data_IF_459227736396
#
_entry.id   IF_459227736396
#
_cell.length_a   1.000
_cell.length_b   1.000
_cell.length_c   1.000
_cell.angle_alpha   90.00
_cell.angle_beta   90.00
_cell.angle_gamma   90.00
#
_symmetry.space_group_name_H-M   'P 1'
#
loop_
_entity.id
_entity.type
_entity.pdbx_description
1 polymer ?
#
# COMPACT_ATOMS: atom_id res chain seq x y z
N UNK A 1 12.33 7.49 16.28
CA UNK A 1 12.49 6.76 15.15
C UNK A 1 12.57 5.64 15.01
N UNK A 2 12.93 4.57 15.76
CA UNK A 2 11.95 2.94 16.18
C UNK A 2 10.78 2.62 16.14
N UNK A 3 10.31 3.70 16.61
CA UNK A 3 8.61 3.86 16.44
C UNK A 3 8.09 3.76 15.24
N UNK A 4 8.54 4.62 14.50
CA UNK A 4 7.96 4.93 13.03
C UNK A 4 8.39 3.91 11.72
N UNK A 5 9.31 3.65 11.95
CA UNK A 5 9.78 2.28 11.04
C UNK A 5 9.41 0.99 11.12
N UNK A 6 8.44 0.98 12.22
CA UNK A 6 7.54 -0.21 12.93
C UNK A 6 6.46 -0.40 12.59
N UNK A 7 5.61 1.05 12.66
CA UNK A 7 4.53 1.64 12.06
C UNK A 7 4.16 1.48 10.23
N UNK A 8 5.33 1.61 9.65
CA UNK A 8 5.22 1.76 8.22
C UNK A 8 5.34 0.30 7.59
N UNK A 9 5.88 -0.75 8.32
CA UNK A 9 6.01 -2.10 7.83
C UNK A 9 4.90 -2.73 8.19
N UNK A 10 4.19 -2.53 9.14
CA UNK A 10 3.04 -2.59 10.06
C UNK A 10 1.42 -2.54 8.63
N UNK A 11 1.66 -1.39 8.14
CA UNK A 11 0.81 -0.56 7.38
C UNK A 11 1.10 -1.03 5.30
N UNK A 12 2.40 -1.57 5.38
CA UNK A 12 2.79 -2.45 4.25
C UNK A 12 2.32 -3.89 4.54
N UNK A 13 2.14 -4.31 5.33
CA UNK A 13 1.67 -6.02 5.76
C UNK A 13 0.22 -6.05 5.65
N UNK A 14 -0.97 -5.21 5.35
CA UNK A 14 -2.31 -5.21 5.51
C UNK A 14 -2.59 -4.44 3.87
N UNK A 15 -2.80 -5.09 3.33
CA UNK A 15 -3.48 -5.82 1.94
C UNK A 15 -3.80 -6.88 1.87
N UNK A 16 -4.06 -7.58 2.21
CA UNK A 16 -4.72 -9.39 1.91
C UNK A 16 -5.13 -9.59 2.71
N UNK A 17 -6.32 -8.66 3.25
CA UNK A 17 -7.93 -9.89 3.86
C UNK A 17 -8.44 -9.38 2.37
N UNK A 18 -8.42 -9.62 1.39
CA UNK A 18 -9.11 -9.83 -0.07
C UNK A 18 -9.64 -10.68 0.41
N UNK A 19 -10.99 -11.25 0.32
CA UNK A 19 -12.07 -12.81 0.99
C UNK A 19 -11.68 -13.21 -0.53
N UNK A 20 -10.74 -14.06 -0.82
CA UNK A 20 -10.58 -14.99 -1.90
C UNK A 20 -11.80 -15.55 -2.56
N UNK A 21 -12.40 -14.93 -3.27
CA UNK A 21 -13.67 -15.50 -4.11
C UNK A 21 -13.45 -16.60 -5.16
N UNK A 22 -13.88 -17.68 -4.63
CA UNK A 22 -13.77 -18.93 -5.14
C UNK A 22 -14.28 -18.50 -6.73
N UNK A 23 -13.65 -19.58 -7.44
CA UNK A 23 -13.75 -19.53 -8.79
C UNK A 23 -15.46 -19.97 -9.55
N UNK A 24 -16.26 -20.04 -8.49
CA UNK A 24 -17.40 -20.57 -8.39
C UNK A 24 -18.15 -19.42 -8.05
N UNK A 25 -18.05 -18.33 -7.01
CA UNK A 25 -18.57 -17.04 -6.71
C UNK A 25 -18.27 -16.53 -8.25
N UNK A 26 -17.16 -16.06 -8.59
CA UNK A 26 -17.17 -15.54 -9.66
C UNK A 26 -17.60 -16.00 -11.07
N UNK A 27 -17.88 -16.93 -11.32
CA UNK A 27 -18.67 -17.44 -12.37
C UNK A 27 -20.21 -17.26 -11.81
N UNK A 28 -20.98 -16.88 -10.85
CA UNK A 28 -22.36 -16.88 -10.42
C UNK A 28 -22.12 -14.77 -10.79
N UNK A 29 -21.68 -14.73 -10.04
CA UNK A 29 -21.41 -13.32 -10.26
C UNK A 29 -21.18 -12.43 -11.92
N UNK A 30 -20.44 -13.14 -12.68
CA UNK A 30 -20.82 -12.81 -14.03
C UNK A 30 -21.60 -13.44 -14.26
N UNK A 31 -22.38 -14.35 -14.31
CA UNK A 31 -23.79 -15.09 -14.88
C UNK A 31 -25.03 -13.96 -14.47
N UNK A 32 -24.53 -13.47 -13.23
CA UNK A 32 -25.85 -12.65 -13.02
C UNK A 32 -25.79 -11.08 -13.83
N UNK A 33 -24.73 -10.48 -13.63
CA UNK A 33 -24.47 -9.18 -14.17
C UNK A 33 -24.69 -9.41 -15.62
N UNK A 34 -24.42 -10.76 -16.25
CA UNK A 34 -24.50 -10.51 -17.72
C UNK A 34 -26.01 -10.64 -17.79
N UNK A 35 -26.38 -11.52 -17.49
CA UNK A 35 -28.29 -11.42 -17.32
C UNK A 35 -28.71 -10.13 -17.55
N UNK A 36 -28.04 -9.62 -16.19
CA UNK A 36 -28.87 -8.17 -16.26
C UNK A 36 -28.47 -7.21 -17.00
N UNK A 37 -27.44 -7.51 -17.99
CA UNK A 37 -27.00 -6.37 -18.92
C UNK A 37 -27.60 -6.43 -20.62
N UNK A 38 -28.30 -7.62 -20.81
CA UNK A 38 -29.25 -7.97 -22.14
C UNK A 38 -30.48 -8.53 -22.13
N UNK A 39 -31.13 -8.56 -22.93
CA UNK A 39 -32.82 -8.47 -23.01
C UNK A 39 -32.75 -9.61 -23.44
N UNK A 40 -34.13 -10.76 -23.34
CA UNK A 40 -34.23 -11.48 -23.81
C UNK A 40 -34.22 -11.97 -25.08
N UNK A 41 -33.42 -12.96 -25.75
CA UNK A 41 -33.67 -13.10 -27.23
C UNK A 41 -34.68 -14.31 -27.24
N UNK A 42 -35.57 -15.27 -26.84
CA UNK A 42 -36.45 -15.92 -26.89
C UNK A 42 -36.87 -16.24 -24.73
N UNK A 43 -38.11 -16.34 -25.21
CA UNK A 43 -39.30 -16.22 -23.83
C UNK A 43 -39.28 -17.59 -23.89
N UNK A 44 -39.16 -17.97 -22.29
CA UNK A 44 -39.83 -19.33 -21.61
C UNK A 44 -40.85 -19.58 -22.51
N UNK A 45 -42.24 -18.74 -22.36
CA UNK A 45 -43.52 -18.74 -23.26
C UNK A 45 -43.20 -19.10 -24.66
N UNK A 46 -42.63 -18.64 -25.20
CA UNK A 46 -42.29 -18.67 -26.79
C UNK A 46 -41.53 -20.39 -26.88
N UNK A 47 -41.14 -20.57 -25.73
CA UNK A 47 -40.35 -22.36 -25.73
C UNK A 47 -41.42 -23.21 -25.88
N UNK A 48 -42.17 -22.87 -24.68
CA UNK A 48 -43.32 -23.85 -24.21
C UNK A 48 -44.46 -23.97 -25.22
N UNK A 49 -44.43 -23.11 -26.46
CA UNK A 49 -45.89 -23.64 -27.06
C UNK A 49 -45.50 -24.71 -28.23
N UNK A 50 -44.15 -24.84 -28.34
CA UNK A 50 -43.62 -25.92 -28.77
C UNK A 50 -43.42 -27.26 -28.16
N UNK A 51 -43.84 -28.40 -28.80
CA UNK A 51 -43.34 -29.73 -28.15
C UNK A 51 -41.41 -30.15 -27.49
N UNK A 52 -41.59 -30.28 -26.24
CA UNK A 52 -39.72 -30.48 -26.28
C UNK A 52 -39.03 -31.68 -27.08
N UNK A 53 -40.15 -32.33 -27.56
CA UNK A 53 -39.47 -33.79 -28.41
C UNK A 53 -39.34 -32.57 -29.84
N UNK A 54 -39.85 -31.93 -30.02
CA UNK A 54 -39.18 -31.59 -31.60
C UNK A 54 -37.93 -30.53 -31.59
N UNK A 55 -37.42 -30.12 -30.53
CA UNK A 55 -36.83 -29.19 -30.30
C UNK A 55 -35.20 -29.74 -30.51
N UNK A 56 -35.50 -31.10 -29.92
CA UNK A 56 -34.09 -31.63 -29.65
C UNK A 56 -33.30 -32.14 -31.20
N UNK A 57 -32.28 -31.99 -31.21
CA UNK A 57 -31.67 -32.61 -32.49
C UNK A 57 -32.20 -33.68 -32.93
N UNK A 58 -32.10 -34.76 -31.51
CA UNK A 58 -32.32 -36.09 -31.74
C UNK A 58 -33.99 -36.26 -32.75
N UNK A 59 -34.71 -35.71 -32.83
CA UNK A 59 -35.88 -35.60 -33.52
C UNK A 59 -35.21 -35.65 -34.91
N UNK A 60 -34.61 -35.22 -35.64
CA UNK A 60 -33.77 -35.53 -36.97
C UNK A 60 -34.01 -37.04 -37.53
N UNK A 61 -33.53 -37.83 -36.59
CA UNK A 61 -33.02 -39.20 -36.94
C UNK A 61 -33.97 -40.02 -36.48
N UNK A 62 -34.00 -41.32 -36.90
CA UNK A 62 -35.01 -42.04 -36.54
C UNK A 62 -34.47 -42.60 -34.81
N UNK A 63 -36.07 -43.27 -34.53
CA UNK A 63 -35.84 -43.41 -32.85
C UNK A 63 -35.73 -45.24 -32.75
N UNK A 64 -34.45 -45.89 -33.08
CA UNK A 64 -34.33 -47.08 -33.04
C UNK A 64 -34.48 -47.62 -31.54
N UNK A 65 -34.67 -46.94 -30.35
CA UNK A 65 -35.50 -47.61 -29.10
C UNK A 65 -36.56 -47.89 -29.48
N UNK A 66 -37.36 -47.22 -30.25
CA UNK A 66 -38.73 -47.59 -30.54
C UNK A 66 -38.88 -48.58 -31.94
N UNK A 67 -38.54 -48.18 -32.79
CA UNK A 67 -38.90 -48.63 -34.47
C UNK A 67 -37.33 -49.61 -34.66
N UNK A 68 -37.86 -50.73 -34.87
CA UNK A 68 -36.37 -51.43 -36.27
C UNK A 68 -36.79 -50.95 -37.55
N UNK A 69 -35.56 -51.42 -37.95
CA UNK A 69 -35.26 -51.05 -39.21
C UNK A 69 -36.10 -51.37 -40.60
N UNK A 70 -37.18 -52.97 -39.90
CA UNK A 70 -37.71 -53.54 -40.20
C UNK A 70 -39.31 -52.59 -40.46
N UNK A 71 -39.40 -52.16 -39.26
CA UNK A 71 -40.54 -51.06 -39.41
C UNK A 71 -40.66 -50.27 -39.95
N UNK A 72 -39.30 -49.49 -40.22
CA UNK A 72 -39.40 -47.93 -41.05
C UNK A 72 -39.16 -48.56 -42.32
N UNK A 73 -38.86 -50.05 -42.81
CA UNK A 73 -39.12 -50.22 -44.18
C UNK A 73 -40.30 -50.58 -44.61
N UNK A 74 -41.24 -51.31 -43.58
CA UNK A 74 -42.54 -51.37 -43.87
C UNK A 74 -43.09 -50.39 -43.94
N UNK A 75 -43.04 -49.31 -43.53
CA UNK A 75 -43.92 -47.64 -43.24
C UNK A 75 -43.29 -47.51 -45.11
N UNK A 76 -42.02 -47.70 -45.40
CA UNK A 76 -41.89 -46.84 -46.57
C UNK A 76 -42.70 -47.46 -47.89
N UNK A 77 -43.13 -48.91 -47.56
CA UNK A 77 -43.60 -49.23 -48.74
C UNK A 77 -45.22 -49.32 -48.98
N UNK A 78 -45.83 -48.64 -48.12
CA UNK A 78 -47.10 -47.44 -47.46
C UNK A 78 -47.11 -46.48 -48.95
N UNK A 79 -45.87 -45.85 -48.89
CA UNK A 79 -46.12 -44.94 -50.17
C UNK A 79 -45.57 -45.25 -51.38
N UNK A 80 -45.16 -46.59 -51.52
CA UNK A 80 -45.35 -46.81 -53.19
C UNK A 80 -46.83 -47.78 -53.70
N UNK A 81 -47.17 -48.47 -52.79
CA UNK A 81 -48.86 -49.27 -52.92
C UNK A 81 -50.13 -48.93 -52.40
N UNK A 82 -49.98 -47.64 -51.63
CA UNK A 82 -51.16 -47.02 -51.40
C UNK A 82 -51.96 -47.63 -50.07
N UNK A 83 -51.24 -49.36 -49.47
CA UNK A 83 -51.94 -50.42 -49.21
C UNK A 83 -51.92 -50.34 -47.74
N UNK A 84 -52.23 -50.74 -46.61
CA UNK A 84 -51.88 -50.71 -45.06
C UNK A 84 -50.99 -51.64 -45.31
N UNK A 85 -50.31 -51.60 -43.89
CA UNK A 85 -49.17 -53.16 -44.20
C UNK A 85 -49.89 -53.63 -42.49
N UNK A 86 -49.28 -55.12 -41.92
CA UNK A 86 -49.51 -55.72 -41.11
C UNK A 86 -48.95 -54.98 -40.47
N UNK A 87 -49.69 -54.35 -38.97
CA UNK A 87 -48.48 -53.86 -37.76
C UNK A 87 -48.64 -54.88 -36.34
N UNK A 88 -47.27 -54.80 -36.48
CA UNK A 88 -47.20 -56.11 -34.97
C UNK A 88 -46.55 -54.78 -34.12
N UNK A 89 -46.17 -53.93 -34.25
CA UNK A 89 -45.68 -52.69 -33.21
C UNK A 89 -47.01 -51.64 -33.48
N UNK A 90 -47.50 -50.96 -31.99
CA UNK A 90 -48.67 -50.28 -32.07
C UNK A 90 -48.21 -48.63 -31.95
N UNK A 91 -46.75 -48.42 -31.73
CA UNK A 91 -46.32 -47.23 -31.86
C UNK A 91 -46.17 -47.03 -33.55
N UNK A 92 -46.57 -47.75 -34.24
CA UNK A 92 -46.67 -47.32 -36.14
C UNK A 92 -47.93 -46.95 -36.59
N UNK A 93 -49.02 -47.31 -35.15
CA UNK A 93 -50.59 -46.69 -35.67
C UNK A 93 -50.55 -45.14 -36.70
N UNK A 94 -49.99 -44.35 -36.01
CA UNK A 94 -50.04 -42.82 -36.18
C UNK A 94 -49.74 -42.87 -37.90
N UNK A 95 -48.51 -43.54 -37.71
CA UNK A 95 -47.39 -43.00 -38.97
C UNK A 95 -48.10 -44.04 -40.36
N UNK A 96 -48.88 -44.93 -39.95
CA UNK A 96 -49.25 -45.70 -41.29
C UNK A 96 -50.67 -45.19 -41.52
N UNK A 97 -51.36 -44.36 -40.54
CA UNK A 97 -52.22 -43.27 -41.06
C UNK A 97 -52.12 -42.22 -41.78
N UNK A 98 -50.67 -41.82 -40.84
CA UNK A 98 -50.19 -40.38 -41.81
C UNK A 98 -49.99 -40.83 -43.23
N UNK A 99 -49.30 -41.73 -43.92
CA UNK A 99 -49.07 -41.96 -45.09
C UNK A 99 -49.56 -42.94 -45.86
N UNK A 100 -50.89 -43.37 -44.79
CA UNK A 100 -52.00 -43.83 -46.10
C UNK A 100 -52.54 -42.25 -46.41
N UNK A 101 -52.56 -41.21 -45.19
CA UNK A 101 -53.23 -39.92 -45.74
C UNK A 101 -52.89 -38.96 -46.89
N UNK A 102 -51.31 -39.28 -46.84
CA UNK A 102 -50.35 -38.63 -47.48
C UNK A 102 -50.80 -39.23 -49.21
N UNK A 103 -50.90 -40.52 -49.23
CA UNK A 103 -50.72 -41.40 -50.66
C UNK A 103 -52.09 -41.53 -50.90
N UNK A 104 -53.29 -41.15 -50.71
CA UNK A 104 -54.85 -41.04 -50.97
C UNK A 104 -54.87 -39.72 -50.98
N UNK A 105 -54.19 -38.74 -50.90
CA UNK A 105 -54.65 -37.34 -50.88
C UNK A 105 -55.46 -36.55 -50.18
N UNK A 106 -55.26 -36.81 -48.97
CA UNK A 106 -56.32 -36.94 -48.22
C UNK A 106 -55.69 -35.94 -47.14
N UNK A 107 -56.70 -34.67 -47.07
CA UNK A 107 -55.77 -34.02 -45.88
C UNK A 107 -55.81 -33.92 -44.63
N UNK A 108 -54.99 -33.22 -44.17
CA UNK A 108 -55.06 -33.25 -42.08
C UNK A 108 -55.16 -32.11 -41.86
N UNK A 109 -55.97 -31.90 -40.98
CA UNK A 109 -55.60 -30.81 -40.26
C UNK A 109 -55.04 -30.25 -39.08
N UNK A 110 -54.92 -29.60 -38.21
CA UNK A 110 -54.24 -29.04 -37.34
C UNK A 110 -54.27 -29.92 -35.97
N UNK A 111 -55.56 -30.46 -36.09
CA UNK A 111 -56.46 -31.18 -35.20
C UNK A 111 -55.96 -32.24 -34.87
N UNK A 112 -55.83 -33.23 -36.27
CA UNK A 112 -54.76 -34.38 -36.46
C UNK A 112 -53.39 -34.31 -35.82
N UNK A 113 -52.45 -33.73 -36.33
CA UNK A 113 -51.12 -32.81 -35.68
C UNK A 113 -51.26 -32.86 -34.18
N UNK A 114 -52.16 -32.14 -33.41
CA UNK A 114 -52.20 -31.94 -31.91
C UNK A 114 -52.79 -32.89 -31.24
N UNK A 115 -53.60 -33.91 -31.87
CA UNK A 115 -53.92 -35.67 -31.03
C UNK A 115 -52.59 -36.55 -31.34
N UNK A 116 -51.86 -36.59 -32.48
CA UNK A 116 -51.17 -37.50 -32.86
C UNK A 116 -49.87 -37.39 -31.93
N UNK A 117 -48.63 -38.24 -32.37
CA UNK A 117 -47.43 -38.53 -31.86
C UNK A 117 -47.15 -37.08 -33.06
N UNK A 118 -45.40 -36.42 -32.04
CA UNK A 118 -44.97 -35.60 -33.23
C UNK A 118 -43.89 -35.46 -33.82
N UNK A 119 -43.13 -36.49 -33.67
CA UNK A 119 -42.24 -37.31 -34.93
C UNK A 119 -42.75 -38.67 -35.16
N UNK A 120 -41.97 -38.40 -36.56
CA UNK A 120 -42.13 -39.47 -37.69
C UNK A 120 -40.79 -40.60 -37.12
N UNK A 121 -41.68 -42.03 -37.39
CA UNK A 121 -40.53 -43.18 -36.85
C UNK A 121 -39.40 -42.90 -37.61
N UNK A 122 -39.38 -42.35 -38.98
CA UNK A 122 -38.62 -42.55 -39.60
C UNK A 122 -37.10 -41.29 -39.65
N UNK A 123 -37.62 -40.67 -38.41
CA UNK A 123 -36.89 -39.26 -38.40
C UNK A 123 -37.76 -37.88 -38.76
N UNK A 124 -37.68 -36.62 -37.99
CA UNK A 124 -38.59 -35.36 -38.35
C UNK A 124 -39.62 -35.67 -37.84
N UNK A 125 -40.67 -34.55 -37.91
CA UNK A 125 -42.06 -34.50 -37.38
C UNK A 125 -42.81 -34.79 -38.58
N UNK A 126 -44.07 -35.23 -38.07
CA UNK A 126 -44.92 -35.31 -38.89
C UNK A 126 -45.32 -34.49 -40.45
N UNK A 127 -45.77 -32.70 -39.42
CA UNK A 127 -45.21 -31.23 -39.90
C UNK A 127 -44.75 -31.65 -40.97
N UNK A 128 -43.18 -31.64 -40.37
CA UNK A 128 -42.05 -31.36 -41.70
C UNK A 128 -42.34 -32.13 -42.47
N UNK A 129 -42.83 -33.32 -42.87
CA UNK A 129 -43.00 -33.67 -44.11
C UNK A 129 -43.99 -33.72 -44.95
N UNK A 130 -44.89 -33.30 -44.10
CA UNK A 130 -46.40 -32.66 -44.47
C UNK A 130 -46.30 -31.33 -45.09
N UNK A 131 -45.32 -30.33 -44.96
CA UNK A 131 -44.70 -29.27 -45.57
C UNK A 131 -44.73 -29.43 -46.40
N UNK A 132 -43.89 -30.14 -46.84
CA UNK A 132 -42.91 -30.37 -47.88
C UNK A 132 -43.99 -31.12 -49.23
N UNK A 133 -45.17 -31.72 -48.82
CA UNK A 133 -45.41 -32.46 -49.83
C UNK A 133 -47.10 -30.97 -50.25
N UNK A 134 -47.39 -30.54 -49.19
CA UNK A 134 -48.37 -29.34 -48.86
C UNK A 134 -47.97 -28.43 -48.52
N UNK A 135 -46.65 -27.50 -49.18
CA UNK A 135 -46.21 -26.16 -48.47
C UNK A 135 -47.32 -24.85 -48.89
N UNK A 136 -48.62 -24.86 -49.09
CA UNK A 136 -49.67 -24.07 -49.07
C UNK A 136 -50.25 -23.96 -47.34
N UNK A 137 -50.28 -25.48 -46.96
CA UNK A 137 -51.04 -25.30 -45.80
C UNK A 137 -49.80 -25.14 -44.34
N UNK A 138 -49.48 -24.67 -44.53
CA UNK A 138 -47.82 -24.27 -43.64
C UNK A 138 -48.35 -23.59 -42.15
N UNK A 139 -49.27 -22.78 -42.29
CA UNK A 139 -49.79 -22.02 -41.51
C UNK A 139 -50.29 -22.47 -40.22
N UNK A 140 -51.07 -23.82 -40.88
CA UNK A 140 -52.02 -24.31 -39.68
C UNK A 140 -51.25 -25.32 -38.70
N UNK A 141 -49.56 -25.57 -39.38
CA UNK A 141 -48.97 -26.66 -38.68
C UNK A 141 -47.69 -26.21 -38.16
N UNK A 142 -47.36 -24.94 -38.42
CA UNK A 142 -46.02 -24.44 -37.82
C UNK A 142 -45.87 -24.78 -36.47
N UNK A 143 -46.29 -24.96 -35.29
CA UNK A 143 -46.31 -25.35 -33.76
C UNK A 143 -45.79 -27.10 -34.16
N UNK A 144 -45.86 -27.68 -35.39
CA UNK A 144 -45.47 -29.16 -34.98
C UNK A 144 -44.53 -29.18 -35.57
N UNK A 145 -43.46 -28.29 -36.48
CA UNK A 145 -42.41 -28.59 -37.34
C UNK A 145 -41.32 -28.80 -36.30
N UNK A 146 -40.11 -29.65 -36.67
CA UNK A 146 -39.19 -29.82 -36.11
C UNK A 146 -38.05 -28.45 -36.20
N UNK A 147 -37.52 -27.90 -34.87
CA UNK A 147 -36.16 -26.79 -34.57
C UNK A 147 -35.69 -26.99 -36.04
N UNK A 148 -35.24 -27.74 -36.39
CA UNK A 148 -34.67 -27.62 -37.54
C UNK A 148 -35.23 -27.59 -38.86
N UNK A 149 -36.20 -27.43 -39.00
CA UNK A 149 -36.85 -26.98 -40.78
C UNK A 149 -36.83 -25.68 -40.52
N UNK A 150 -36.50 -25.00 -41.78
CA UNK A 150 -36.21 -24.00 -42.24
C UNK A 150 -37.73 -23.01 -41.56
N UNK A 151 -38.78 -23.80 -41.98
CA UNK A 151 -40.24 -22.87 -41.37
C UNK A 151 -40.52 -22.72 -40.15
N UNK A 152 -39.71 -23.16 -39.23
CA UNK A 152 -40.19 -23.41 -37.56
C UNK A 152 -39.92 -21.72 -37.63
N UNK A 153 -40.83 -21.11 -36.28
CA UNK A 153 -40.54 -19.69 -36.34
C UNK A 153 -39.55 -19.46 -35.39
N UNK A 154 -38.83 -20.30 -34.77
CA UNK A 154 -37.98 -20.22 -33.78
C UNK A 154 -36.00 -20.31 -34.54
N UNK A 155 -36.82 -20.96 -35.98
CA UNK A 155 -35.26 -21.52 -36.72
C UNK A 155 -33.88 -20.34 -36.73
N UNK A 156 -34.55 -19.23 -37.48
CA UNK A 156 -33.72 -17.88 -37.40
C UNK A 156 -33.23 -17.48 -35.97
N UNK A 157 -33.90 -17.18 -34.82
CA UNK A 157 -33.48 -17.00 -33.75
C UNK A 157 -32.28 -18.06 -33.01
N UNK A 158 -32.48 -19.33 -33.19
CA UNK A 158 -31.46 -20.70 -33.34
C UNK A 158 -30.19 -20.47 -33.92
N UNK A 159 -30.68 -20.52 -35.75
CA UNK A 159 -29.67 -21.26 -36.36
C UNK A 159 -28.42 -20.57 -35.89
N UNK A 160 -27.68 -19.31 -35.51
CA UNK A 160 -26.58 -18.95 -34.92
C UNK A 160 -26.07 -19.84 -33.75
N UNK A 161 -27.04 -20.38 -33.20
CA UNK A 161 -26.71 -21.81 -31.83
C UNK A 161 -26.08 -23.11 -32.70
N UNK A 162 -24.96 -23.40 -32.03
CA UNK A 162 -24.78 -25.08 -32.77
C UNK A 162 -24.90 -25.78 -31.59
N UNK A 163 -25.73 -26.99 -32.69
CA UNK A 163 -26.30 -27.92 -32.51
C UNK A 163 -26.66 -28.70 -30.89
N UNK A 164 -24.77 -28.61 -30.20
CA UNK A 164 -24.32 -29.13 -29.00
C UNK A 164 -24.91 -27.89 -28.14
N UNK A 165 -24.90 -27.11 -28.15
CA UNK A 165 -25.77 -25.72 -27.30
C UNK A 165 -26.83 -25.89 -27.33
N UNK A 166 -27.34 -25.82 -28.61
CA UNK A 166 -29.39 -26.29 -28.35
C UNK A 166 -29.58 -27.37 -27.15
N UNK A 167 -28.75 -28.23 -27.53
CA UNK A 167 -28.82 -29.34 -26.56
C UNK A 167 -28.54 -29.49 -25.60
N UNK A 168 -27.66 -28.82 -25.10
CA UNK A 168 -26.79 -28.32 -23.59
C UNK A 168 -28.20 -27.29 -22.80
N UNK A 169 -28.75 -25.81 -23.77
CA UNK A 169 -29.69 -25.31 -23.18
C UNK A 169 -30.75 -26.39 -23.17
N UNK A 170 -31.60 -26.88 -23.81
CA UNK A 170 -32.73 -27.99 -23.22
C UNK A 170 -32.84 -28.80 -22.42
N UNK A 171 -31.70 -29.32 -22.43
CA UNK A 171 -31.33 -30.27 -21.45
C UNK A 171 -31.08 -29.90 -19.62
N UNK A 172 -30.96 -28.38 -19.69
CA UNK A 172 -31.15 -27.65 -18.50
C UNK A 172 -29.56 -26.82 -18.38
N UNK A 173 -28.71 -27.52 -18.84
CA UNK A 173 -27.89 -26.25 -18.86
C UNK A 173 -27.60 -24.79 -18.62
N UNK A 174 -27.32 -24.25 -17.84
CA UNK A 174 -27.58 -22.59 -18.07
C UNK A 174 -26.33 -21.51 -18.71
N UNK A 175 -25.59 -22.05 -19.37
CA UNK A 175 -24.15 -21.26 -20.21
C UNK A 175 -24.02 -22.32 -21.66
N UNK A 176 -24.01 -21.85 -22.26
CA UNK A 176 -22.92 -21.91 -23.16
C UNK A 176 -22.30 -21.22 -23.98
N UNK A 177 -20.79 -20.93 -24.14
CA UNK A 177 -20.18 -20.23 -25.02
C UNK A 177 -19.95 -20.73 -26.22
N UNK A 178 -19.96 -20.35 -27.48
CA UNK A 178 -19.52 -19.97 -28.55
C UNK A 178 -18.97 -19.05 -29.86
N UNK A 179 -18.33 -18.53 -30.38
CA UNK A 179 -17.88 -17.89 -30.97
C UNK A 179 -17.76 -16.43 -30.27
N UNK A 180 -18.11 -15.20 -30.62
CA UNK A 180 -18.36 -14.12 -29.67
C UNK A 180 -19.52 -13.96 -28.79
N UNK A 181 -20.35 -15.20 -28.57
CA UNK A 181 -21.29 -15.36 -27.97
C UNK A 181 -21.69 -16.02 -26.75
N UNK A 182 -22.02 -15.50 -25.37
CA UNK A 182 -22.61 -16.34 -24.17
C UNK A 182 -23.72 -16.37 -24.22
N UNK A 183 -24.32 -17.93 -24.49
CA UNK A 183 -25.79 -18.03 -24.49
C UNK A 183 -26.02 -18.23 -22.69
N UNK A 184 -26.71 -17.67 -22.05
CA UNK A 184 -27.46 -18.09 -20.56
C UNK A 184 -29.21 -18.36 -21.44
N UNK A 185 -29.26 -19.39 -20.26
CA UNK A 185 -30.27 -19.27 -20.53
C UNK A 185 -31.22 -19.72 -18.17
N UNK A 186 -32.58 -19.16 -18.24
CA UNK A 186 -32.93 -18.87 -17.11
C UNK A 186 -34.16 -19.06 -17.26
N UNK A 187 -35.15 -19.13 -16.07
CA UNK A 187 -36.63 -19.50 -15.67
C UNK A 187 -37.47 -18.28 -16.45
N UNK A 188 -37.03 -17.12 -17.20
CA UNK A 188 -37.39 -16.54 -18.55
C UNK A 188 -37.38 -16.85 -19.48
N UNK A 189 -36.32 -17.62 -20.08
CA UNK A 189 -36.04 -17.60 -21.14
C UNK A 189 -34.69 -17.90 -21.43
N UNK A 190 -33.43 -17.71 -22.99
CA UNK A 190 -32.68 -17.64 -23.35
C UNK A 190 -32.30 -15.97 -23.60
N UNK A 191 -30.83 -15.82 -23.21
CA UNK A 191 -30.31 -14.31 -23.79
C UNK A 191 -28.69 -14.84 -24.29
N UNK A 192 -28.52 -13.97 -25.79
CA UNK A 192 -27.96 -14.29 -26.42
C UNK A 192 -26.95 -13.14 -25.90
N UNK A 193 -25.86 -13.26 -25.08
CA UNK A 193 -25.28 -12.03 -25.13
C UNK A 193 -23.37 -11.97 -25.86
N UNK A 194 -23.37 -10.63 -26.67
CA UNK A 194 -22.24 -10.29 -27.11
C UNK A 194 -21.06 -10.30 -26.19
N UNK A 195 -20.03 -10.52 -26.92
CA UNK A 195 -18.63 -10.60 -26.53
C UNK A 195 -18.32 -9.10 -26.09
N UNK A 196 -18.67 -7.91 -26.51
CA UNK A 196 -18.57 -6.61 -26.01
C UNK A 196 -19.32 -6.75 -24.71
N UNK A 197 -20.34 -7.01 -24.28
CA UNK A 197 -20.66 -7.30 -22.61
C UNK A 197 -20.42 -7.60 -21.73
N UNK A 198 -19.77 -9.00 -22.39
CA UNK A 198 -19.54 -10.73 -21.17
C UNK A 198 -17.98 -10.55 -21.19
N UNK A 199 -17.76 -10.19 -22.03
CA UNK A 199 -15.58 -9.81 -21.65
C UNK A 199 -15.53 -8.92 -20.61
N UNK A 200 -16.21 -7.61 -20.64
CA UNK A 200 -15.58 -6.95 -19.57
C UNK A 200 -15.95 -6.96 -18.40
N UNK A 201 -16.91 -7.68 -18.01
CA UNK A 201 -17.47 -8.19 -16.82
C UNK A 201 -16.61 -9.21 -16.59
N UNK A 202 -16.30 -10.66 -16.95
CA UNK A 202 -15.29 -11.31 -16.86
C UNK A 202 -14.18 -10.58 -16.44
N UNK A 203 -13.40 -9.94 -17.24
CA UNK A 203 -12.04 -9.26 -17.01
C UNK A 203 -12.24 -8.86 -15.27
N UNK A 204 -13.61 -7.76 -15.61
CA UNK A 204 -13.86 -7.34 -14.03
C UNK A 204 -13.52 -8.38 -12.64
N UNK A 205 -14.13 -9.96 -12.84
CA UNK A 205 -14.10 -10.56 -12.21
C UNK A 205 -12.50 -11.67 -12.27
N UNK A 206 -11.63 -11.16 -13.30
CA UNK A 206 -10.45 -11.57 -13.70
C UNK A 206 -10.81 -12.88 -13.78
N UNK A 207 -11.81 -13.36 -14.91
CA UNK A 207 -11.59 -14.87 -15.22
C UNK A 207 -12.13 -14.69 -16.73
N UNK A 208 -11.66 -16.38 -17.35
CA UNK A 208 -11.79 -16.06 -18.60
C UNK A 208 -11.86 -17.64 -18.77
N UNK A 209 -13.63 -17.23 -20.10
CA UNK A 209 -14.61 -18.39 -20.23
C UNK A 209 -13.79 -19.85 -20.96
N UNK A 210 -12.97 -19.43 -21.73
CA UNK A 210 -11.92 -20.35 -22.74
C UNK A 210 -10.45 -20.41 -22.48
N UNK A 211 -10.29 -20.83 -21.23
CA UNK A 211 -8.93 -21.07 -20.56
C UNK A 211 -8.60 -22.09 -21.05
N UNK A 212 -7.06 -22.03 -21.32
CA UNK A 212 -6.34 -22.93 -21.67
C UNK A 212 -6.23 -24.41 -20.81
N UNK A 213 -6.29 -23.84 -19.72
CA UNK A 213 -6.45 -24.23 -18.27
C UNK A 213 -7.11 -24.31 -17.70
N UNK A 214 -7.98 -25.84 -17.43
CA UNK A 214 -9.69 -25.81 -17.23
C UNK A 214 -9.14 -25.94 -15.51
N UNK A 215 -9.92 -24.78 -14.95
CA UNK A 215 -9.88 -24.97 -13.39
C UNK A 215 -11.25 -25.06 -12.88
N UNK A 216 -12.24 -24.97 -13.56
CA UNK A 216 -13.17 -24.95 -13.50
C UNK A 216 -14.46 -25.14 -14.76
N UNK A 217 -14.73 -26.26 -14.99
CA UNK A 217 -15.99 -26.60 -16.16
C UNK A 217 -17.07 -26.97 -16.10
N UNK A 218 -17.96 -25.73 -16.42
CA UNK A 218 -19.60 -25.78 -16.34
C UNK A 218 -19.86 -25.61 -17.92
N UNK A 219 -20.79 -27.01 -18.71
CA UNK A 219 -21.10 -27.04 -20.02
C UNK A 219 -19.84 -26.80 -20.95
N UNK A 220 -19.77 -25.96 -21.05
CA UNK A 220 -18.48 -26.60 -22.44
C UNK A 220 -17.77 -24.89 -22.33
N UNK A 221 -18.15 -24.20 -21.17
CA UNK A 221 -16.96 -23.06 -20.56
C UNK A 221 -16.33 -23.68 -19.94
N UNK A 222 -14.69 -23.10 -20.39
CA UNK A 222 -13.71 -23.02 -18.83
C UNK A 222 -13.34 -22.06 -18.42
N UNK A 223 -13.59 -22.13 -16.95
CA UNK A 223 -13.19 -20.78 -16.31
C UNK A 223 -12.15 -21.36 -15.71
N UNK A 224 -11.04 -20.19 -15.86
CA UNK A 224 -9.78 -20.12 -15.09
C UNK A 224 -9.32 -18.80 -14.83
N UNK A 225 -8.19 -18.61 -13.82
CA UNK A 225 -8.13 -17.07 -13.49
C UNK A 225 -7.35 -16.14 -14.64
N UNK A 226 -7.64 -15.37 -14.88
CA UNK A 226 -7.12 -14.51 -15.61
C UNK A 226 -5.44 -13.93 -15.26
N UNK A 227 -4.79 -14.34 -15.55
CA UNK A 227 -3.45 -13.81 -14.83
C UNK A 227 -2.71 -12.71 -15.85
N UNK A 228 -3.48 -11.79 -15.96
CA UNK A 228 -3.39 -10.67 -17.36
C UNK A 228 -3.14 -9.42 -15.95
N UNK A 229 -1.62 -9.11 -16.15
CA UNK A 229 -0.81 -8.00 -15.84
C UNK A 229 -0.62 -7.79 -14.35
N UNK A 230 -0.79 -8.29 -13.30
CA UNK A 230 -0.47 -8.68 -12.37
C UNK A 230 1.22 -8.69 -11.85
N UNK A 231 1.64 -9.90 -12.44
CA UNK A 231 3.49 -9.77 -12.41
C UNK A 231 4.12 -8.83 -12.55
N UNK A 232 3.85 -8.23 -14.09
CA UNK A 232 4.82 -6.69 -14.28
C UNK A 232 4.52 -5.55 -14.01
N UNK A 233 3.47 -5.22 -12.88
CA UNK A 233 3.31 -4.46 -12.01
C UNK A 233 4.14 -4.72 -10.55
N UNK A 234 4.16 -6.33 -10.01
CA UNK A 234 4.46 -6.63 -8.80
C UNK A 234 6.29 -6.23 -8.74
N UNK A 235 6.59 -7.05 -10.14
CA UNK A 235 8.24 -6.44 -10.34
C UNK A 235 8.49 -5.27 -10.59
N UNK A 236 7.90 -5.00 -10.89
CA UNK A 236 8.11 -2.62 -11.07
C UNK A 236 8.00 -2.46 -9.55
N UNK A 237 7.43 -2.62 -8.91
CA UNK A 237 6.97 -2.75 -7.26
C UNK A 237 8.31 -2.69 -6.73
N UNK A 238 8.49 -3.98 -6.75
CA UNK A 238 9.75 -4.51 -6.27
C UNK A 238 10.69 -3.82 -6.22
N UNK A 239 11.30 -3.73 -8.03
CA UNK A 239 12.28 -2.93 -8.33
C UNK A 239 12.63 -1.28 -7.52
N UNK A 240 11.52 -1.19 -7.67
CA UNK A 240 11.32 0.83 -7.40
C UNK A 240 11.81 0.21 -5.31
N UNK A 241 11.00 -0.44 -5.17
CA UNK A 241 11.54 -0.80 -3.50
C UNK A 241 12.87 -0.66 -3.37
N UNK A 242 13.50 -1.68 -4.07
CA UNK A 242 14.74 -1.90 -3.87
C UNK A 242 15.29 -0.63 -4.17
N UNK A 243 15.13 -0.04 -5.31
CA UNK A 243 15.81 1.46 -5.74
C UNK A 243 16.24 2.05 -4.17
N UNK A 244 14.83 2.28 -3.59
CA UNK A 244 15.09 3.43 -2.37
C UNK A 244 15.54 3.07 -1.71
N UNK A 245 15.21 1.64 -1.13
CA UNK A 245 16.00 1.07 0.52
C UNK A 245 17.87 0.76 -0.39
N UNK A 246 18.23 0.88 -1.77
CA UNK A 246 19.72 0.83 -1.94
C UNK A 246 20.20 2.32 -1.43
N UNK A 247 19.37 3.33 -2.38
CA UNK A 247 19.52 4.40 -1.80
C UNK A 247 19.50 5.17 -0.17
N UNK A 248 18.54 4.68 0.48
CA UNK A 248 18.29 5.32 1.83
C UNK A 248 19.84 4.40 2.39
N UNK A 249 20.16 3.30 2.43
CA UNK A 249 21.36 2.41 2.43
C UNK A 249 22.53 3.23 2.60
N UNK A 250 22.90 4.03 1.19
CA UNK A 250 24.09 4.92 0.78
C UNK A 250 24.02 6.04 0.98
N UNK A 251 22.81 6.45 1.79
CA UNK A 251 23.16 7.71 2.56
C UNK A 251 23.24 7.33 3.92
N UNK A 252 22.65 6.86 4.85
CA UNK A 252 23.04 6.90 5.59
C UNK A 252 24.42 6.08 5.76
N UNK A 253 25.11 5.08 5.52
CA UNK A 253 26.62 4.73 5.08
C UNK A 253 27.91 5.98 5.21
N UNK A 254 26.99 6.69 3.78
CA UNK A 254 27.88 7.81 3.85
C UNK A 254 27.94 8.80 4.72
N UNK A 255 26.85 9.18 5.02
CA UNK A 255 26.83 9.99 6.61
C UNK A 255 27.70 9.23 8.15
N UNK A 256 27.19 8.09 8.23
CA UNK A 256 28.38 7.10 9.28
C UNK A 256 29.48 7.71 9.31
N UNK A 257 29.69 7.38 7.74
CA UNK A 257 31.62 7.58 7.35
C UNK A 257 32.10 8.89 7.70
N UNK A 258 31.38 9.79 7.09
CA UNK A 258 31.46 11.05 7.39
C UNK A 258 31.68 11.80 8.82
N UNK A 259 31.04 11.13 9.40
CA UNK A 259 30.53 11.25 11.16
C UNK A 259 31.77 10.74 11.86
N UNK A 260 32.48 9.19 11.35
CA UNK A 260 33.64 8.56 11.88
C UNK A 260 34.84 9.46 11.36
N UNK A 261 35.04 9.92 10.62
CA UNK A 261 36.21 10.59 10.13
C UNK A 261 36.60 11.67 10.59
N UNK A 262 35.39 12.53 10.80
CA UNK A 262 35.15 13.77 11.79
C UNK A 262 35.84 13.69 12.78
N UNK A 263 35.34 12.33 13.80
CA UNK A 263 35.55 12.12 15.16
C UNK A 263 37.52 11.74 15.18
N UNK A 264 37.34 11.06 14.23
CA UNK A 264 38.69 10.48 14.29
C UNK A 264 39.99 11.63 14.13
N UNK A 265 39.49 12.44 13.64
CA UNK A 265 40.24 13.82 13.12
C UNK A 265 40.61 14.67 14.00
N UNK A 266 39.14 14.83 15.09
CA UNK A 266 39.30 15.87 16.32
C UNK A 266 39.80 14.90 17.45
N UNK A 267 39.43 13.92 17.32
CA UNK A 267 40.24 12.95 18.43
C UNK A 267 41.59 12.94 18.60
N UNK A 268 42.03 12.95 17.17
CA UNK A 268 43.78 13.07 17.39
C UNK A 268 44.60 13.96 16.85
N UNK A 269 43.74 15.21 16.75
CA UNK A 269 44.05 16.72 16.91
C UNK A 269 44.08 16.99 18.39
N UNK A 270 43.13 16.80 19.15
CA UNK A 270 42.85 16.60 20.82
C UNK A 270 43.85 16.31 21.57
N UNK A 271 44.58 15.15 21.25
CA UNK A 271 45.69 14.52 21.40
C UNK A 271 47.14 15.10 21.07
N UNK A 272 46.84 15.16 19.97
CA UNK A 272 48.35 15.89 19.70
C UNK A 272 48.63 17.06 20.13
N UNK A 273 47.65 18.17 20.28
CA UNK A 273 47.91 19.33 20.96
C UNK A 273 47.85 19.71 21.87
N UNK A 274 47.64 18.22 23.03
CA UNK A 274 47.87 18.36 24.49
C UNK A 274 49.39 18.77 24.98
N UNK A 275 50.04 17.55 23.95
CA UNK A 275 51.15 17.85 24.83
C UNK A 275 52.14 18.87 25.00
N UNK A 276 52.20 19.95 22.92
CA UNK A 276 52.89 20.80 23.03
C UNK A 276 51.94 22.17 23.53
N UNK A 277 50.67 22.11 23.93
CA UNK A 277 49.99 22.97 25.13
C UNK A 277 50.54 22.82 26.53
N UNK A 278 50.99 21.95 26.70
CA UNK A 278 51.50 21.22 28.37
C UNK A 278 52.71 21.79 28.43
N UNK A 279 53.57 21.52 27.39
CA UNK A 279 54.52 22.49 27.14
C UNK A 279 54.61 24.30 27.45
N UNK A 280 53.85 24.65 26.38
CA UNK A 280 53.81 26.03 26.06
C UNK A 280 53.53 26.68 27.62
N UNK A 281 52.92 25.89 28.70
CA UNK A 281 52.08 26.48 30.01
C UNK A 281 53.09 26.87 30.82
N UNK A 282 54.11 25.74 30.67
CA UNK A 282 55.42 26.09 31.92
C UNK A 282 56.18 26.94 31.31
N UNK A 283 56.18 27.38 30.46
CA UNK A 283 56.99 28.33 29.95
C UNK A 283 56.61 29.72 29.92
N UNK A 284 55.03 29.75 29.84
CA UNK A 284 53.95 30.99 30.20
C UNK A 284 54.70 31.27 32.15
N UNK A 285 53.90 29.77 32.36
CA UNK A 285 54.51 30.09 33.86
C UNK A 285 55.33 30.77 34.08
N UNK A 286 56.76 30.39 33.78
CA UNK A 286 57.92 30.79 33.42
C UNK A 286 57.87 32.46 34.00
N UNK A 287 57.59 32.97 32.48
CA UNK A 287 57.01 34.29 32.51
C UNK A 287 56.52 34.81 33.09
N UNK A 288 55.12 34.12 33.49
CA UNK A 288 54.21 34.97 34.93
C UNK A 288 55.11 35.22 35.63
N UNK A 289 55.92 34.33 36.34
CA UNK A 289 55.96 35.11 37.93
C UNK A 289 57.45 35.87 37.41
N UNK A 290 57.86 35.99 36.46
CA UNK A 290 58.92 37.30 36.15
C UNK A 290 58.17 38.23 35.59
N UNK A 291 57.22 38.45 35.78
CA UNK A 291 56.08 39.39 35.00
C UNK A 291 56.41 40.97 35.40
N UNK A 292 56.45 41.12 36.43
CA UNK A 292 57.29 42.41 37.03
C UNK A 292 58.31 43.00 36.82
N UNK A 293 59.32 42.13 36.42
CA UNK A 293 60.34 42.00 36.03
C UNK A 293 60.99 42.71 34.87
N UNK A 294 59.86 42.64 34.00
CA UNK A 294 60.13 43.09 32.49
C UNK A 294 60.15 44.91 32.01
N UNK A 295 60.91 45.04 31.40
CA UNK A 295 60.44 46.65 30.85
C UNK A 295 58.75 46.46 30.09
N UNK A 296 57.94 47.83 30.63
CA UNK A 296 57.06 47.85 30.48
C UNK A 296 56.10 47.63 28.59
N UNK A 297 57.36 47.98 27.81
CA UNK A 297 57.36 47.41 26.68
C UNK A 297 56.86 45.96 25.87
N UNK A 298 57.54 45.01 27.08
CA UNK A 298 58.06 43.75 27.00
C UNK A 298 56.58 43.03 27.77
N UNK A 299 56.32 43.43 28.47
CA UNK A 299 55.27 43.34 29.45
C UNK A 299 53.67 42.91 28.21
N UNK A 300 53.63 44.18 27.55
CA UNK A 300 52.36 43.86 27.02
C UNK A 300 52.48 42.61 26.26
N UNK A 301 53.81 42.09 25.79
CA UNK A 301 53.86 40.91 24.77
C UNK A 301 53.73 39.79 25.54
N UNK A 302 54.56 39.81 26.85
CA UNK A 302 54.62 38.45 27.66
C UNK A 302 52.79 38.42 28.20
N UNK A 303 52.02 39.35 28.20
CA UNK A 303 50.46 39.95 28.72
C UNK A 303 49.79 38.64 27.35
N UNK A 304 49.82 39.15 25.94
CA UNK A 304 49.41 38.68 24.80
C UNK A 304 49.72 37.15 24.70
N UNK A 305 51.27 36.37 25.24
CA UNK A 305 51.40 34.95 24.99
C UNK A 305 51.15 34.51 26.31
N UNK A 306 50.43 35.14 27.20
CA UNK A 306 49.30 34.34 28.82
C UNK A 306 48.08 33.85 28.20
N UNK A 307 47.57 35.47 27.72
CA UNK A 307 46.34 35.42 26.97
C UNK A 307 46.10 34.43 26.06
N UNK A 308 46.53 34.17 24.68
CA UNK A 308 47.08 33.23 23.74
C UNK A 308 47.34 31.73 24.06
N UNK A 309 47.80 31.03 25.41
CA UNK A 309 47.78 30.02 25.78
C UNK A 309 46.75 30.02 26.87
N UNK A 310 46.11 30.45 27.72
CA UNK A 310 44.83 30.54 28.00
C UNK A 310 44.09 29.96 27.11
N UNK A 311 43.53 30.67 26.22
CA UNK A 311 42.82 30.52 24.53
C UNK A 311 42.63 29.00 24.03
N UNK A 312 44.37 28.86 24.10
CA UNK A 312 44.32 27.41 23.22
C UNK A 312 44.18 26.45 24.05
N UNK A 313 44.60 26.73 25.43
CA UNK A 313 44.09 25.86 26.73
C UNK A 313 42.30 25.14 26.55
N UNK A 314 41.65 26.46 26.76
CA UNK A 314 40.59 26.04 27.06
C UNK A 314 39.52 25.54 25.18
N UNK A 315 40.27 25.93 24.09
CA UNK A 315 39.77 25.22 23.58
C UNK A 315 39.84 24.03 23.12
N UNK A 316 41.23 23.70 23.72
CA UNK A 316 41.89 21.98 23.56
C UNK A 316 40.73 21.32 24.65
N UNK A 317 40.60 22.07 25.68
CA UNK A 317 39.21 21.36 26.36
C UNK A 317 38.03 21.36 26.20
N UNK A 318 37.16 22.49 25.80
CA UNK A 318 36.60 22.26 25.16
C UNK A 318 36.37 21.22 23.91
N UNK A 319 36.90 21.11 22.77
CA UNK A 319 36.69 20.04 22.14
C UNK A 319 36.82 18.97 22.75
N UNK A 320 37.72 18.41 23.83
CA UNK A 320 37.47 17.24 24.38
C UNK A 320 36.10 16.71 24.80
N UNK A 321 35.46 18.26 25.24
CA UNK A 321 34.10 18.23 26.03
C UNK A 321 32.98 17.76 24.63
N UNK A 322 33.20 17.97 23.53
CA UNK A 322 32.35 17.80 22.33
C UNK A 322 32.52 16.27 21.77
N UNK A 323 34.15 15.79 22.25
CA UNK A 323 34.21 14.35 21.81
C UNK A 323 33.80 13.23 22.66
N UNK A 324 34.08 13.21 24.43
CA UNK A 324 33.45 12.50 24.92
C UNK A 324 32.43 12.35 25.19
N UNK A 325 31.22 13.70 24.74
CA UNK A 325 29.60 13.84 24.69
C UNK A 325 29.12 12.60 23.92
N UNK A 326 29.98 12.58 22.59
CA UNK A 326 28.71 11.88 21.95
C UNK A 326 29.52 10.10 21.83
N UNK A 327 30.00 9.84 23.08
CA UNK A 327 30.00 8.52 23.52
C UNK A 327 29.01 7.79 24.27
N UNK A 328 28.05 6.88 23.97
CA UNK A 328 26.94 6.42 24.83
C UNK A 328 27.06 6.09 25.91
N UNK A 329 28.29 6.39 27.15
CA UNK A 329 28.18 6.07 28.67
C UNK A 329 26.70 7.21 28.72
N UNK A 330 26.16 6.59 29.97
CA UNK A 330 25.55 7.50 30.85
C UNK A 330 26.03 8.57 31.30
N UNK A 331 25.90 9.74 31.63
CA UNK A 331 26.87 11.01 32.39
C UNK A 331 26.89 10.83 33.83
N UNK A 332 27.91 10.48 33.99
CA UNK A 332 28.01 10.53 35.71
C UNK A 332 27.28 11.84 36.34
N UNK A 333 26.06 11.18 37.10
CA UNK A 333 25.69 11.96 38.31
C UNK A 333 25.99 12.06 39.41
N UNK A 334 26.68 12.89 40.40
CA UNK A 334 26.47 13.40 41.30
C UNK A 334 25.63 14.10 42.54
N UNK A 335 25.24 13.45 44.17
CA UNK A 335 24.85 13.97 44.64
C UNK A 335 25.57 15.20 45.55
N UNK A 336 24.81 16.34 45.40
CA UNK A 336 25.41 17.64 45.98
C UNK A 336 24.48 18.36 46.19
N UNK A 337 24.39 19.31 47.04
CA UNK A 337 23.77 20.12 47.46
C UNK A 337 23.53 21.46 46.60
N UNK A 338 22.97 21.96 45.70
CA UNK A 338 22.80 22.94 44.60
C UNK A 338 23.26 24.16 45.00
N UNK A 339 23.09 24.60 46.47
CA UNK A 339 23.68 26.02 47.15
C UNK A 339 25.41 26.01 46.67
N UNK A 340 25.92 24.85 47.32
CA UNK A 340 27.03 24.68 47.41
C UNK A 340 27.56 24.82 45.54
N UNK A 341 27.55 24.16 44.71
CA UNK A 341 27.37 23.95 43.05
C UNK A 341 27.35 25.76 42.86
N UNK A 342 26.22 26.02 43.25
CA UNK A 342 25.70 27.74 42.49
C UNK A 342 26.99 28.92 43.59
N UNK A 343 27.43 28.39 44.81
CA UNK A 343 28.13 29.28 45.15
C UNK A 343 29.60 29.48 44.48
N UNK A 344 29.75 27.73 44.61
CA UNK A 344 31.59 27.58 43.66
C UNK A 344 30.89 27.86 42.33
N UNK A 345 30.24 28.26 41.52
CA UNK A 345 29.91 28.70 40.15
C UNK A 345 29.95 30.20 40.25
N UNK A 346 29.28 31.43 40.88
CA UNK A 346 28.41 32.21 40.99
C UNK A 346 29.58 33.16 41.92
N UNK A 347 30.57 32.77 43.06
CA UNK A 347 31.57 33.50 43.34
C UNK A 347 32.75 33.43 42.60
N UNK A 348 33.49 32.38 41.56
CA UNK A 348 33.83 32.61 40.59
C UNK A 348 33.95 33.54 39.54
N UNK A 349 32.20 33.90 39.29
CA UNK A 349 32.46 35.32 39.05
C UNK A 349 31.93 36.43 39.36
N UNK A 350 31.99 36.43 40.91
CA UNK A 350 31.59 37.75 41.71
C UNK A 350 30.11 37.70 41.14
N UNK A 351 29.02 37.32 40.74
CA UNK A 351 27.72 37.35 40.49
C UNK A 351 26.85 37.16 41.60
N UNK A 352 25.76 37.60 42.05
CA UNK A 352 24.45 37.25 42.86
C UNK A 352 23.68 36.09 42.28
N UNK A 353 23.20 35.31 42.83
CA UNK A 353 22.40 34.48 42.36
C UNK A 353 20.64 34.50 43.29
N UNK A 354 19.68 34.14 42.77
CA UNK A 354 18.44 34.00 43.82
C UNK A 354 18.05 32.74 44.02
N UNK A 355 17.71 31.88 44.47
CA UNK A 355 17.48 30.51 44.52
C UNK A 355 16.02 30.44 45.66
N UNK A 356 15.08 30.33 45.27
CA UNK A 356 13.76 30.24 46.22
C UNK A 356 13.88 28.45 46.74
N UNK A 357 14.79 27.47 46.52
CA UNK A 357 14.90 26.70 47.42
C UNK A 357 16.52 25.91 47.22
N UNK A 358 17.71 26.77 47.89
CA UNK A 358 18.88 26.85 48.09
C UNK A 358 19.18 25.47 48.83
N UNK A 359 18.62 24.98 50.24
CA UNK A 359 18.68 23.58 50.57
C UNK A 359 18.24 22.72 50.38
N UNK A 360 18.80 22.36 48.85
CA UNK A 360 18.33 20.96 48.01
C UNK A 360 19.40 20.06 47.36
N UNK A 361 19.43 19.09 48.22
CA UNK A 361 20.51 17.76 47.75
C UNK A 361 19.81 17.27 45.97
N UNK A 362 20.31 17.26 45.41
CA UNK A 362 19.80 16.98 44.00
C UNK A 362 21.02 15.77 43.71
N UNK A 363 20.69 15.00 42.68
CA UNK A 363 21.72 13.70 42.17
C UNK A 363 21.29 14.66 40.51
N UNK A 364 22.47 15.16 40.02
CA UNK A 364 22.36 15.85 38.87
C UNK A 364 24.20 15.73 38.23
N UNK A 365 24.13 15.86 36.86
CA UNK A 365 25.42 15.58 36.38
C UNK A 365 26.72 16.83 36.15
N UNK A 366 27.01 17.49 37.50
CA UNK A 366 27.23 18.37 38.16
C UNK A 366 28.60 19.19 37.39
N UNK A 367 29.18 18.43 37.22
CA UNK A 367 30.66 18.68 36.00
C UNK A 367 30.29 20.03 34.54
N UNK A 368 29.21 19.05 33.87
CA UNK A 368 28.39 19.07 32.75
C UNK A 368 27.62 20.78 32.79
N UNK A 369 26.75 20.48 33.84
CA UNK A 369 26.25 21.70 34.50
C UNK A 369 26.84 22.87 34.65
N UNK A 370 28.07 22.28 35.37
CA UNK A 370 29.11 24.06 35.59
C UNK A 370 30.22 24.32 34.25
N UNK A 371 29.96 23.74 32.72
CA UNK A 371 30.16 24.34 32.06
C UNK A 371 29.22 24.54 31.13
N UNK A 372 28.03 24.53 31.47
CA UNK A 372 27.23 25.02 30.71
C UNK A 372 26.87 26.75 31.77
N UNK A 373 26.78 26.53 32.74
CA UNK A 373 26.61 27.63 33.02
C UNK A 373 27.27 29.16 33.09
N UNK A 374 29.30 28.49 33.36
CA UNK A 374 30.19 29.48 33.19
C UNK A 374 29.91 29.87 32.04
N UNK A 375 29.95 28.87 30.61
CA UNK A 375 29.46 29.53 29.31
C UNK A 375 28.59 30.31 29.40
N UNK A 376 27.36 30.47 29.91
CA UNK A 376 26.62 31.20 30.06
C UNK A 376 26.77 32.21 30.86
N UNK A 377 27.21 32.79 31.84
CA UNK A 377 27.66 33.41 32.74
C UNK A 377 29.00 34.56 31.53
N UNK A 378 29.47 34.10 31.66
CA UNK A 378 30.74 34.41 30.57
C UNK A 378 29.88 35.43 29.36
N UNK A 379 28.99 34.88 28.55
CA UNK A 379 28.47 35.36 27.42
C UNK A 379 27.91 36.23 28.19
N UNK A 380 27.24 36.51 29.15
CA UNK A 380 26.34 37.71 29.48
C UNK A 380 26.63 39.02 29.98
N UNK A 381 28.16 38.54 30.79
CA UNK A 381 29.07 39.38 31.13
C UNK A 381 30.14 40.17 30.10
N UNK A 382 30.01 39.48 28.71
CA UNK A 382 31.14 39.85 27.39
C UNK A 382 30.00 40.63 26.58
N UNK A 383 28.34 39.98 26.46
CA UNK A 383 27.81 40.66 25.44
C UNK A 383 26.36 40.96 25.92
N UNK A 384 26.39 40.83 27.39
CA UNK A 384 25.37 41.46 27.67
C UNK A 384 25.16 42.91 27.97
N UNK A 385 24.54 43.62 28.45
CA UNK A 385 23.93 44.69 29.45
C UNK A 385 23.70 44.62 30.76
N UNK A 386 23.75 45.43 31.81
CA UNK A 386 23.36 45.74 33.29
C UNK A 386 23.80 44.76 33.84
N UNK A 387 23.61 44.52 35.04
CA UNK A 387 23.48 43.12 35.73
C UNK A 387 23.21 42.14 35.45
N UNK A 388 24.52 41.04 35.41
CA UNK A 388 24.00 39.38 35.45
C UNK A 388 23.68 39.01 36.61
N UNK A 389 22.08 38.29 36.46
CA UNK A 389 21.82 37.79 37.41
C UNK A 389 21.53 36.02 37.37
N UNK A 390 21.53 35.63 38.25
CA UNK A 390 21.35 33.99 37.99
C UNK A 390 20.00 33.46 38.74
N UNK A 391 19.27 33.13 37.77
CA UNK A 391 18.07 33.04 38.85
C UNK A 391 17.68 31.29 38.73
N UNK A 392 17.43 30.99 39.55
CA UNK A 392 17.36 29.18 40.03
C UNK A 392 15.93 28.87 40.72
N UNK A 393 14.58 28.26 39.75
CA UNK A 393 13.90 27.43 40.24
C UNK A 393 13.95 26.24 40.47
N UNK A 394 13.12 25.48 41.38
CA UNK A 394 12.65 24.09 41.50
C UNK A 394 11.44 23.62 41.56
N UNK A 395 10.85 23.11 40.61
CA UNK A 395 9.83 22.59 40.56
C UNK A 395 9.61 21.52 40.05
N UNK A 396 8.43 21.07 38.42
CA UNK A 396 8.68 19.72 38.07
C UNK A 396 10.34 19.33 37.61
N UNK A 397 10.83 20.39 37.17
CA UNK A 397 12.46 20.31 36.25
C UNK A 397 13.32 21.53 37.26
N UNK A 398 14.75 21.09 37.69
CA UNK A 398 15.60 22.20 37.61
C UNK A 398 15.55 23.44 36.38
N UNK A 399 15.60 24.75 37.01
CA UNK A 399 15.51 25.74 35.96
C UNK A 399 16.67 26.73 36.52
N UNK A 400 17.60 26.54 35.84
CA UNK A 400 19.05 27.83 36.34
C UNK A 400 18.78 28.80 34.94
N UNK A 401 18.02 29.83 34.95
CA UNK A 401 18.22 31.33 34.32
C UNK A 401 19.60 32.33 34.44
N UNK A 402 19.73 32.21 33.63
CA UNK A 402 20.86 33.77 33.53
C UNK A 402 20.30 34.67 32.61
N UNK A 403 20.01 35.78 33.10
CA UNK A 403 19.61 37.09 32.74
C UNK A 403 20.74 38.11 32.48
N UNK A 404 20.33 39.19 31.40
CA UNK A 404 20.77 40.31 31.38
C UNK A 404 20.14 41.19 30.67
N UNK A 405 20.13 42.57 31.28
CA UNK A 405 19.38 43.92 30.26
C UNK A 405 20.16 43.92 28.91
N UNK A 406 20.87 43.35 28.52
CA UNK A 406 21.42 43.57 26.71
C UNK A 406 20.14 42.92 26.21
N UNK A 407 20.07 42.91 24.37
CA UNK A 407 19.47 42.59 23.72
C UNK A 407 20.02 40.71 22.43
N UNK A 408 19.59 39.76 23.06
CA UNK A 408 19.99 38.86 22.22
C UNK A 408 20.10 39.43 20.19
N UNK A 409 21.03 39.26 19.81
CA UNK A 409 20.50 39.66 18.11
C UNK A 409 20.02 38.44 17.67
N UNK A 410 19.02 39.18 16.81
CA UNK A 410 18.54 38.44 15.67
C UNK A 410 18.68 37.70 14.78
N UNK A 411 18.09 36.51 14.28
CA UNK A 411 19.05 35.59 13.03
C UNK A 411 19.25 36.24 12.02
N UNK A 412 18.91 37.54 11.51
CA UNK A 412 19.33 38.36 10.47
C UNK A 412 20.56 39.08 10.80
N UNK A 413 20.43 39.77 12.48
CA UNK A 413 21.81 40.59 12.64
C UNK A 413 22.56 39.70 12.71
N UNK A 414 22.81 38.10 13.38
CA UNK A 414 23.58 37.83 13.73
C UNK A 414 24.12 36.79 11.72
N UNK A 415 23.75 37.28 10.73
CA UNK A 415 23.82 37.26 9.43
C UNK A 415 24.48 38.12 8.91
N UNK A 416 24.28 38.81 9.39
CA UNK A 416 25.04 40.58 8.84
C UNK A 416 26.16 40.50 9.30
N UNK A 417 26.34 40.48 10.73
CA UNK A 417 27.82 41.02 11.49
C UNK A 417 28.79 39.35 11.59
N UNK A 418 28.59 38.27 10.59
CA UNK A 418 29.62 37.14 9.95
C UNK A 418 29.98 37.65 8.91
N UNK A 419 29.26 38.67 7.92
CA UNK A 419 29.54 39.15 6.74
C UNK A 419 30.33 40.68 6.65
N UNK A 420 30.71 41.37 7.87
CA UNK A 420 31.25 42.57 7.95
C UNK A 420 31.97 42.16 9.49
N UNK A 421 33.70 42.62 9.31
CA UNK A 421 34.50 42.07 10.33
C UNK A 421 34.23 43.83 10.96
N UNK A 422 33.78 44.14 11.92
CA UNK A 422 33.75 45.27 12.50
C UNK A 422 35.61 45.32 13.07
N UNK A 423 36.09 46.27 12.89
CA UNK A 423 37.34 46.15 13.63
C UNK A 423 37.65 46.42 15.15
N UNK A 424 36.71 47.16 15.50
CA UNK A 424 36.80 47.45 16.98
C UNK A 424 36.28 46.38 18.64
N UNK A 425 36.20 44.82 18.26
CA UNK A 425 36.11 44.08 19.34
C UNK A 425 37.23 43.11 19.32
N UNK A 426 38.30 43.86 19.46
CA UNK A 426 39.51 42.95 20.40
C UNK A 426 38.74 42.48 21.71
N UNK A 427 38.35 41.12 22.13
CA UNK A 427 38.54 40.05 23.07
C UNK A 427 37.63 39.09 22.95
N UNK A 428 38.21 38.25 22.13
CA UNK A 428 38.21 36.63 23.02
C UNK A 428 37.37 35.82 22.64
N UNK A 429 36.22 36.12 21.90
CA UNK A 429 35.36 34.76 22.07
C UNK A 429 35.13 34.08 20.54
N UNK A 430 35.18 32.75 20.55
CA UNK A 430 35.03 32.30 18.78
C UNK A 430 33.34 31.84 18.90
N UNK A 431 32.30 32.65 19.64
CA UNK A 431 31.22 32.66 19.35
C UNK A 431 30.66 30.48 19.49
N UNK A 432 31.58 29.76 19.73
CA UNK A 432 31.10 28.31 20.14
C UNK A 432 30.30 27.73 21.71
N UNK A 433 30.34 29.00 22.29
CA UNK A 433 30.13 28.71 23.63
C UNK A 433 28.54 28.18 24.09
N UNK A 434 27.53 28.85 23.16
CA UNK A 434 25.93 28.40 22.94
C UNK A 434 26.00 27.29 22.40
N UNK A 435 26.90 26.79 21.42
CA UNK A 435 26.54 25.47 20.90
C UNK A 435 27.08 24.28 21.51
N UNK A 436 28.29 24.48 22.38
CA UNK A 436 28.42 23.92 23.41
C UNK A 436 27.79 23.54 24.30
N UNK A 437 26.72 24.58 25.29
CA UNK A 437 25.63 24.24 26.27
C UNK A 437 24.45 23.89 25.06
N UNK A 438 23.88 24.14 24.02
CA UNK A 438 23.06 23.31 23.54
C UNK A 438 23.16 21.79 22.97
N UNK A 439 24.50 21.04 22.64
CA UNK A 439 24.64 19.95 22.53
C UNK A 439 24.62 19.19 23.82
N UNK A 440 25.32 20.11 25.02
CA UNK A 440 25.88 19.40 26.72
C UNK A 440 24.10 19.06 26.61
N UNK A 441 23.34 19.97 26.66
CA UNK A 441 21.47 19.95 27.16
C UNK A 441 21.14 18.57 26.64
N UNK A 442 21.35 18.56 25.14
CA UNK A 442 20.59 17.57 24.29
C UNK A 442 20.72 16.34 25.21
N UNK A 443 22.44 16.23 25.62
CA UNK A 443 22.76 15.09 26.20
C UNK A 443 22.25 14.40 27.40
N UNK A 444 22.11 15.32 28.23
CA UNK A 444 21.35 15.48 29.80
C UNK A 444 19.95 15.38 29.86
N UNK A 445 19.26 15.26 28.57
CA UNK A 445 18.16 15.16 28.48
C UNK A 445 16.73 16.26 28.50
N UNK A 446 17.79 17.28 28.87
CA UNK A 446 17.74 18.79 29.01
C UNK A 446 17.28 19.66 27.54
N UNK A 447 17.10 20.94 28.33
CA UNK A 447 16.78 21.81 26.78
C UNK A 447 17.38 23.41 27.34
N UNK A 448 17.80 23.81 26.31
CA UNK A 448 18.31 25.32 26.57
C UNK A 448 16.95 26.11 25.31
N UNK A 449 16.73 27.11 26.70
CA UNK A 449 15.70 28.20 26.44
C UNK A 449 16.23 29.68 26.23
N UNK A 450 16.27 30.39 25.05
CA UNK A 450 16.26 31.84 24.86
C UNK A 450 15.43 32.72 24.92
N UNK A 451 15.02 33.59 25.60
CA UNK A 451 14.69 34.60 25.50
C UNK A 451 15.15 36.04 24.91
N UNK A 452 14.80 36.72 24.16
CA UNK A 452 15.36 38.10 23.65
C UNK A 452 15.33 39.56 24.66
N UNK A 453 14.33 39.43 24.73
CA UNK A 453 14.30 40.82 25.34
C UNK A 453 13.58 40.84 26.66
N UNK A 454 14.16 41.22 27.82
CA UNK A 454 15.42 41.24 27.84
C UNK A 454 16.05 39.45 27.69
N UNK A 455 17.59 39.68 27.44
CA UNK A 455 18.43 38.22 27.38
C UNK A 455 17.93 37.29 28.59
N UNK A 456 17.53 36.15 28.30
CA UNK A 456 17.42 35.18 29.21
C UNK A 456 17.84 33.74 28.62
N UNK A 457 18.64 33.22 29.36
CA UNK A 457 19.48 31.77 28.55
C UNK A 457 18.78 30.74 29.48
N UNK A 458 18.22 30.00 29.76
CA UNK A 458 17.41 29.06 30.39
C UNK A 458 17.32 27.66 30.34
N UNK A 459 18.59 26.93 31.02
CA UNK A 459 18.87 25.49 31.09
C UNK A 459 17.79 25.06 31.80
N UNK A 460 16.90 24.09 31.48
CA UNK A 460 16.16 23.04 32.03
C UNK A 460 16.33 21.49 32.01
N UNK A 461 16.50 20.89 32.70
CA UNK A 461 16.63 19.46 32.85
C UNK A 461 15.72 19.01 34.10
N UNK A 462 15.87 17.46 33.95
CA UNK A 462 14.52 16.64 35.00
C UNK A 462 16.12 16.52 36.08
N UNK A 463 15.16 16.67 37.49
CA UNK A 463 16.32 16.24 38.66
C UNK A 463 15.81 14.88 39.56
N UNK A 464 16.31 14.15 40.06
CA UNK A 464 16.45 13.18 40.90
C UNK A 464 16.27 13.56 42.41
N UNK A 465 16.07 13.04 43.71
CA UNK A 465 16.13 13.40 44.97
C UNK A 465 17.01 11.75 45.10
N UNK A 466 18.20 12.55 45.90
CA UNK A 466 19.27 11.39 46.38
C UNK A 466 17.94 10.31 47.18
N UNK A 467 18.35 9.21 46.34
CA UNK A 467 17.87 7.87 47.02
C UNK A 467 18.31 8.38 48.33
N UNK A 468 17.61 7.60 49.50
CA UNK A 468 18.28 7.03 50.77
C UNK A 468 18.78 6.05 50.65
N UNK A 469 19.70 5.18 50.36
CA UNK A 469 20.61 4.45 50.74
C UNK A 469 22.40 4.49 50.78
#
# INVERSE_FOLDING_TARGET
MRRLTLALCLTLWLPTLANAQSLQDKWQTLYQLSWQSSPISISQKELSQYPKVLLQESSRYPDFKKFSWGDITALATIQDSCLTIENTNPFLNDAIEFELALCQEKPLDSIWFAAHSKRHPAGGSFADRYVAHYPEKREQIHPFLSISNPFHPLYNKLESLEKNGKEALLNGYRAWQQGDVLWLSGEQGWKAIPSEVWQPIADQQKVTLLGKNCSFRYSNLCLAESNNGTLLMKILAFFLLFLLLSVLGRVLYLRRKDRKEKQFVLQLLTHELRTPITSLGLTVEMFRNRYDEFPDDTQDAVWRLISDYQRLSQLTENSKVYLSADQSEPLLKQNASLEEWLDHVCEKHNIEYQCESSDAELNLPYYWLTICLDNLIKNAKQHGKGEVLVKVELAEKLRVEVQDEGHFPSFLQRFVSRTTPNTNHRQDNMGIGLTIVEHLMKQVNGRLIILRNPTRCILELAYEHPTAD
#
